data_IF_421692153902
#
_entry.id   IF_421692153902
#
_cell.length_a   1.000
_cell.length_b   1.000
_cell.length_c   1.000
_cell.angle_alpha   90.00
_cell.angle_beta   90.00
_cell.angle_gamma   90.00
#
_symmetry.space_group_name_H-M   'P 1'
#
loop_
_entity.id
_entity.type
_entity.pdbx_description
1 polymer ?
#
# COMPACT_ATOMS: atom_id res chain seq x y z
N UNK A 1 -13.37 -1.48 -26.80
CA UNK A 1 -12.88 -1.51 -25.22
C UNK A 1 -14.33 -1.85 -24.57
N UNK A 2 -15.09 -1.34 -24.63
CA UNK A 2 -16.53 -1.01 -23.78
C UNK A 2 -16.89 -2.59 -24.08
N UNK A 3 -17.49 -3.35 -25.63
CA UNK A 3 -17.30 -4.76 -25.51
C UNK A 3 -16.88 -6.44 -24.69
N UNK A 4 -15.40 -5.80 -24.14
CA UNK A 4 -14.57 -6.88 -23.76
C UNK A 4 -14.67 -6.74 -22.12
N UNK A 5 -15.27 -5.05 -21.34
CA UNK A 5 -15.32 -4.57 -20.36
C UNK A 5 -16.93 -5.75 -20.08
N UNK A 6 -17.64 -5.59 -20.47
CA UNK A 6 -19.41 -5.91 -20.49
C UNK A 6 -19.16 -7.72 -20.45
N UNK A 7 -18.51 -8.15 -21.35
CA UNK A 7 -18.52 -9.85 -21.61
C UNK A 7 -17.55 -10.29 -19.86
N UNK A 8 -16.71 -9.61 -19.80
CA UNK A 8 -15.80 -9.86 -18.30
C UNK A 8 -17.11 -9.81 -17.23
N UNK A 9 -17.56 -8.46 -17.20
CA UNK A 9 -18.52 -8.37 -15.81
C UNK A 9 -20.33 -9.56 -15.83
N UNK A 10 -20.39 -9.51 -17.01
CA UNK A 10 -21.57 -11.03 -17.41
C UNK A 10 -20.59 -12.33 -17.03
N UNK A 11 -19.46 -12.29 -16.73
CA UNK A 11 -18.96 -13.78 -16.76
C UNK A 11 -18.34 -14.16 -15.11
N UNK A 12 -18.49 -12.42 -14.61
CA UNK A 12 -18.32 -12.46 -12.77
C UNK A 12 -19.67 -13.11 -12.49
N UNK A 13 -20.67 -12.08 -13.23
CA UNK A 13 -21.88 -12.41 -12.20
C UNK A 13 -22.61 -13.84 -12.70
N UNK A 14 -22.30 -14.64 -13.51
CA UNK A 14 -22.19 -16.00 -13.74
C UNK A 14 -21.60 -16.79 -12.90
N UNK A 15 -20.18 -16.86 -12.94
CA UNK A 15 -19.48 -17.08 -11.97
C UNK A 15 -19.86 -17.24 -10.36
N UNK A 16 -20.75 -15.95 -9.73
CA UNK A 16 -20.67 -15.91 -8.52
C UNK A 16 -22.38 -16.61 -8.54
N UNK A 17 -23.47 -16.55 -9.55
CA UNK A 17 -24.51 -17.65 -9.29
C UNK A 17 -24.47 -19.07 -9.36
N UNK A 18 -23.28 -19.45 -10.03
CA UNK A 18 -22.96 -20.75 -9.70
C UNK A 18 -21.69 -21.08 -8.30
N UNK A 19 -21.32 -19.90 -7.80
CA UNK A 19 -20.62 -19.91 -6.30
C UNK A 19 -21.97 -20.38 -5.57
N UNK A 20 -23.01 -19.43 -5.33
CA UNK A 20 -24.04 -19.48 -4.56
C UNK A 20 -24.57 -21.51 -5.34
N UNK A 21 -24.92 -21.61 -5.88
CA UNK A 21 -25.76 -23.05 -6.78
C UNK A 21 -24.83 -23.91 -5.66
N UNK A 22 -23.50 -23.78 -6.00
CA UNK A 22 -22.77 -24.99 -4.78
C UNK A 22 -23.14 -25.51 -3.48
N UNK A 23 -23.50 -24.05 -2.69
CA UNK A 23 -23.78 -24.33 -1.69
C UNK A 23 -24.94 -25.39 -1.29
N UNK A 24 -24.97 -26.40 -0.21
CA UNK A 24 -26.29 -27.02 0.11
C UNK A 24 -27.72 -25.73 0.69
N UNK A 25 -28.66 -26.23 0.01
CA UNK A 25 -29.99 -26.02 0.31
C UNK A 25 -30.28 -24.23 -0.24
N UNK A 26 -28.99 -24.19 -0.71
CA UNK A 26 -29.41 -22.64 -2.07
C UNK A 26 -30.21 -22.84 -3.55
N UNK A 27 -30.65 -22.08 -3.81
CA UNK A 27 -31.47 -21.45 -5.18
C UNK A 27 -30.88 -20.76 -5.36
N UNK A 28 -30.23 -20.36 -6.76
CA UNK A 28 -30.09 -18.52 -7.37
C UNK A 28 -30.86 -18.49 -8.49
N UNK A 29 -31.61 -17.56 -8.87
CA UNK A 29 -31.93 -17.70 -10.14
C UNK A 29 -32.35 -16.05 -10.36
N UNK A 30 -31.48 -15.82 -11.63
CA UNK A 30 -31.52 -14.74 -11.89
C UNK A 30 -32.28 -14.34 -12.83
N UNK A 31 -33.28 -12.80 -12.10
CA UNK A 31 -34.35 -12.95 -12.51
C UNK A 31 -34.88 -11.38 -13.35
N UNK A 32 -33.29 -10.40 -13.52
CA UNK A 32 -33.37 -9.61 -14.49
C UNK A 32 -32.13 -9.23 -14.38
N UNK A 33 -31.51 -9.08 -16.09
CA UNK A 33 -30.34 -8.32 -16.77
C UNK A 33 -30.58 -7.43 -17.47
N UNK A 34 -29.98 -5.83 -16.58
CA UNK A 34 -29.79 -4.70 -17.75
C UNK A 34 -29.36 -4.89 -19.21
N UNK A 35 -30.10 -4.60 -20.51
CA UNK A 35 -29.41 -4.75 -21.56
C UNK A 35 -27.77 -3.80 -21.65
N UNK A 36 -27.04 -4.10 -22.67
CA UNK A 36 -25.92 -3.34 -22.85
C UNK A 36 -25.66 -1.99 -22.92
N UNK A 37 -25.41 -1.40 -22.23
CA UNK A 37 -24.82 0.03 -22.35
C UNK A 37 -25.87 0.97 -22.02
N UNK A 38 -27.39 0.72 -21.61
CA UNK A 38 -27.97 1.55 -20.80
C UNK A 38 -27.91 0.95 -19.42
N UNK A 39 -27.19 2.63 -18.66
CA UNK A 39 -27.34 2.06 -17.49
C UNK A 39 -29.15 3.00 -17.15
N UNK A 40 -29.89 1.75 -16.88
CA UNK A 40 -31.52 2.17 -16.67
C UNK A 40 -31.89 2.96 -15.68
N UNK A 41 -32.59 3.53 -15.47
CA UNK A 41 -32.90 4.51 -13.86
C UNK A 41 -33.11 3.92 -12.74
N UNK A 42 -32.47 2.76 -13.02
CA UNK A 42 -32.08 1.45 -11.78
C UNK A 42 -30.92 1.45 -11.20
N UNK A 43 -29.87 1.62 -11.47
CA UNK A 43 -28.65 1.48 -10.58
C UNK A 43 -27.86 0.25 -10.30
N UNK A 44 -28.59 -0.86 -11.14
CA UNK A 44 -27.70 -2.13 -10.81
C UNK A 44 -27.49 -2.29 -12.34
N UNK A 45 -26.71 -3.82 -12.37
CA UNK A 45 -26.49 -4.55 -13.75
C UNK A 45 -27.22 -6.06 -13.73
N UNK A 46 -27.30 -7.01 -12.55
CA UNK A 46 -28.56 -7.92 -12.23
C UNK A 46 -29.19 -7.79 -11.32
N UNK A 47 -30.46 -8.67 -11.28
CA UNK A 47 -31.14 -8.80 -9.88
C UNK A 47 -31.42 -10.60 -9.74
N UNK A 48 -30.51 -10.79 -8.58
CA UNK A 48 -30.68 -12.13 -8.65
C UNK A 48 -31.75 -12.68 -7.30
N UNK A 49 -32.88 -13.68 -7.61
CA UNK A 49 -33.49 -14.00 -6.52
C UNK A 49 -33.15 -15.34 -5.97
N UNK A 50 -32.91 -15.24 -4.70
CA UNK A 50 -31.91 -15.88 -3.48
C UNK A 50 -32.59 -16.60 -2.72
N UNK A 51 -32.62 -18.46 -2.71
CA UNK A 51 -33.48 -18.84 -1.86
C UNK A 51 -32.25 -19.89 -1.02
N UNK A 52 -32.24 -19.59 -0.04
CA UNK A 52 -31.46 -20.15 1.15
C UNK A 52 -32.38 -20.67 2.26
N UNK A 53 -32.19 -22.11 2.48
CA UNK A 53 -32.76 -22.80 3.96
C UNK A 53 -34.81 -22.68 3.89
N UNK A 54 -35.24 -22.04 2.86
CA UNK A 54 -36.49 -21.72 2.75
C UNK A 54 -36.58 -20.61 3.23
N UNK A 55 -36.11 -19.03 3.10
CA UNK A 55 -36.03 -17.76 2.70
C UNK A 55 -35.55 -17.56 1.56
N UNK A 56 -36.23 -16.48 0.95
CA UNK A 56 -36.08 -15.66 -0.12
C UNK A 56 -35.60 -14.46 0.35
N UNK A 57 -34.79 -14.41 -0.63
CA UNK A 57 -33.88 -12.95 -0.91
C UNK A 57 -33.61 -12.20 -2.15
N UNK A 58 -33.90 -11.04 -2.11
CA UNK A 58 -32.92 -10.18 -3.58
C UNK A 58 -32.55 -9.92 -3.63
N UNK A 59 -31.17 -10.09 -4.49
CA UNK A 59 -29.63 -9.21 -4.29
C UNK A 59 -29.73 -8.60 -6.14
N UNK A 60 -29.34 -7.28 -5.87
CA UNK A 60 -29.01 -6.22 -6.60
C UNK A 60 -27.37 -6.23 -6.89
N UNK A 61 -26.96 -6.88 -7.83
CA UNK A 61 -25.53 -6.84 -7.88
C UNK A 61 -24.94 -5.82 -9.04
N UNK A 62 -23.97 -5.11 -8.59
CA UNK A 62 -23.56 -4.44 -9.84
C UNK A 62 -21.81 -5.06 -10.05
N UNK A 63 -21.69 -5.39 -11.14
CA UNK A 63 -20.53 -5.82 -11.35
C UNK A 63 -19.36 -4.81 -11.62
N UNK A 64 -18.12 -4.82 -11.11
CA UNK A 64 -17.03 -4.26 -11.49
C UNK A 64 -15.54 -5.03 -11.73
N UNK A 65 -14.80 -4.66 -12.65
CA UNK A 65 -13.81 -5.26 -13.05
C UNK A 65 -12.67 -5.29 -11.57
N UNK A 66 -12.62 -4.23 -11.06
CA UNK A 66 -11.88 -4.41 -9.41
C UNK A 66 -12.34 -3.17 -8.47
N UNK A 67 -12.60 -3.21 -7.25
CA UNK A 67 -12.93 -2.24 -6.30
C UNK A 67 -12.29 -2.10 -5.24
N UNK A 68 -12.23 -1.05 -5.16
CA UNK A 68 -11.22 -0.15 -4.04
C UNK A 68 -12.09 1.10 -3.33
N UNK A 69 -11.41 1.34 -1.93
CA UNK A 69 -12.32 2.11 -1.23
C UNK A 69 -13.48 2.83 -1.78
N UNK A 70 -12.73 3.47 -2.55
CA UNK A 70 -12.98 4.91 -3.34
C UNK A 70 -14.67 4.45 -4.19
N UNK A 71 -14.06 3.10 -5.18
CA UNK A 71 -15.42 3.07 -5.80
C UNK A 71 -16.44 2.04 -5.00
N UNK A 72 -16.42 2.14 -3.66
CA UNK A 72 -17.29 1.37 -2.83
C UNK A 72 -17.78 2.55 -1.88
N UNK A 73 -17.45 3.68 -1.58
CA UNK A 73 -17.99 4.84 -1.27
C UNK A 73 -18.63 5.54 -2.21
N UNK A 74 -18.58 5.84 -3.55
CA UNK A 74 -19.24 5.79 -4.59
C UNK A 74 -20.61 5.26 -4.95
N UNK A 75 -20.49 3.82 -4.52
CA UNK A 75 -21.51 3.21 -4.53
C UNK A 75 -22.52 3.22 -3.57
N UNK A 76 -21.97 3.18 -2.21
CA UNK A 76 -23.02 3.60 -1.30
C UNK A 76 -24.04 5.33 -1.61
N UNK A 77 -23.14 5.86 -2.05
CA UNK A 77 -23.42 7.10 -2.02
C UNK A 77 -25.07 7.48 -3.46
N UNK A 78 -24.30 6.37 -4.36
CA UNK A 78 -25.60 6.41 -5.12
C UNK A 78 -26.53 5.42 -4.52
N UNK A 79 -26.24 4.24 -3.97
CA UNK A 79 -27.62 3.43 -3.43
C UNK A 79 -28.76 4.40 -2.14
N UNK A 80 -27.86 5.81 -1.56
CA UNK A 80 -28.73 6.58 -0.74
C UNK A 80 -29.27 7.93 -0.83
N UNK A 81 -28.52 7.86 -2.02
CA UNK A 81 -29.35 8.86 -3.68
C UNK A 81 -30.66 8.15 -3.75
N UNK A 82 -30.85 7.17 -4.29
CA UNK A 82 -31.69 6.52 -4.61
C UNK A 82 -32.73 6.34 -3.69
N UNK A 83 -32.51 6.01 -2.70
CA UNK A 83 -33.70 5.62 -1.15
C UNK A 83 -34.93 6.03 -1.26
N UNK A 84 -35.70 5.77 -2.28
CA UNK A 84 -37.50 5.38 -2.36
C UNK A 84 -37.06 3.99 -3.42
N UNK A 85 -36.66 2.88 -2.54
CA UNK A 85 -36.75 1.56 -3.45
C UNK A 85 -37.81 1.18 -2.06
N UNK A 86 -38.91 0.30 -3.08
CA UNK A 86 -39.81 -0.23 -2.20
C UNK A 86 -39.36 -1.29 -1.70
N UNK A 87 -40.09 -1.78 -0.76
CA UNK A 87 -40.00 -3.02 -0.55
C UNK A 87 -40.18 -3.85 -0.76
N UNK A 88 -39.85 -5.42 -0.96
CA UNK A 88 -40.05 -6.11 -1.87
C UNK A 88 -40.83 -6.74 -1.16
N UNK A 89 -41.60 -7.96 -2.54
CA UNK A 89 -43.18 -8.29 -1.70
C UNK A 89 -43.34 -9.69 -0.71
N UNK A 90 -41.63 -9.50 -0.05
CA UNK A 90 -41.85 -10.40 0.94
C UNK A 90 -41.60 -9.35 2.85
N UNK A 91 -41.63 -8.09 1.99
CA UNK A 91 -41.23 -6.97 3.46
C UNK A 91 -40.07 -6.44 3.71
N UNK A 92 -38.86 -7.51 3.14
CA UNK A 92 -37.72 -7.12 3.24
C UNK A 92 -36.87 -6.34 2.15
N UNK A 93 -35.96 -5.61 2.46
CA UNK A 93 -35.38 -4.56 1.69
C UNK A 93 -34.04 -5.50 0.83
N UNK A 94 -34.09 -4.84 -0.51
CA UNK A 94 -33.16 -5.67 -1.21
C UNK A 94 -31.43 -5.61 -1.11
N UNK A 95 -31.10 -6.46 -0.95
CA UNK A 95 -29.58 -6.37 -0.82
C UNK A 95 -28.64 -6.02 -1.79
N UNK A 96 -27.73 -4.96 -1.90
CA UNK A 96 -26.70 -4.60 -2.72
C UNK A 96 -25.52 -5.70 -2.61
N UNK A 97 -25.46 -5.90 -3.39
CA UNK A 97 -24.13 -6.65 -3.37
C UNK A 97 -23.07 -6.57 -4.43
N UNK A 98 -21.58 -5.87 -4.29
CA UNK A 98 -20.83 -6.20 -5.07
C UNK A 98 -20.16 -7.22 -5.90
N UNK A 99 -19.76 -7.63 -6.96
CA UNK A 99 -19.49 -8.53 -7.58
C UNK A 99 -18.16 -8.20 -8.53
N UNK A 100 -16.98 -8.23 -8.42
CA UNK A 100 -15.41 -8.05 -9.04
C UNK A 100 -14.65 -8.89 -9.36
N UNK A 101 -13.51 -8.71 -10.31
CA UNK A 101 -12.55 -10.19 -10.52
C UNK A 101 -11.85 -9.50 -9.52
N UNK A 102 -11.31 -8.67 -8.36
CA UNK A 102 -11.14 -8.25 -7.41
C UNK A 102 -11.06 -7.30 -6.74
N UNK A 103 -11.45 -7.49 -5.05
CA UNK A 103 -11.51 -6.45 -4.39
C UNK A 103 -10.59 -6.34 -3.02
N UNK A 104 -10.05 -5.46 -2.91
CA UNK A 104 -8.95 -4.84 -2.20
C UNK A 104 -9.44 -5.32 -0.75
N UNK A 105 -8.23 -5.44 0.12
CA UNK A 105 -8.53 -5.80 1.27
C UNK A 105 -9.45 -4.68 2.18
N UNK A 106 -9.02 -3.21 1.71
CA UNK A 106 -9.94 -1.84 2.36
C UNK A 106 -10.95 -1.95 1.98
N UNK A 107 -11.22 -2.07 0.76
CA UNK A 107 -12.90 -2.37 0.24
C UNK A 107 -13.50 -3.42 1.00
N UNK A 108 -12.94 -4.84 1.15
CA UNK A 108 -13.80 -5.54 1.49
C UNK A 108 -14.14 -5.17 3.25
N UNK A 109 -13.30 -4.44 3.79
CA UNK A 109 -13.54 -4.04 5.36
C UNK A 109 -14.53 -2.95 5.20
N UNK A 110 -14.27 -1.98 4.27
CA UNK A 110 -15.70 -1.00 4.16
C UNK A 110 -16.95 -1.63 4.29
N UNK A 111 -16.94 -2.71 2.94
CA UNK A 111 -18.29 -2.83 2.44
C UNK A 111 -18.94 -4.12 3.66
N UNK A 112 -17.67 -4.58 4.49
CA UNK A 112 -18.54 -5.50 5.97
C UNK A 112 -19.26 -4.30 7.11
N UNK A 113 -18.31 -3.20 6.82
CA UNK A 113 -18.95 -2.14 8.21
C UNK A 113 -19.90 -1.42 7.54
N UNK A 114 -20.30 -1.26 6.35
CA UNK A 114 -21.79 -1.33 5.84
C UNK A 114 -22.39 -2.01 5.61
N UNK A 115 -22.68 -3.30 5.78
CA UNK A 115 -23.04 -4.07 5.61
C UNK A 115 -23.85 -4.47 4.42
N UNK A 116 -22.91 -4.15 3.61
CA UNK A 116 -23.26 -4.30 1.90
C UNK A 116 -22.33 -5.89 1.23
N UNK A 117 -23.17 -6.31 0.78
CA UNK A 117 -22.19 -7.54 0.27
C UNK A 117 -21.42 -7.62 -0.98
N UNK A 118 -20.70 -8.99 -0.75
CA UNK A 118 -19.69 -8.55 -1.59
C UNK A 118 -19.21 -9.87 -2.48
N UNK A 119 -18.71 -10.20 -3.61
CA UNK A 119 -17.99 -11.80 -4.29
C UNK A 119 -16.81 -11.43 -5.19
N UNK A 120 -15.81 -12.12 -5.04
CA UNK A 120 -14.71 -11.74 -5.87
C UNK A 120 -13.95 -12.83 -6.75
N UNK A 121 -13.51 -12.69 -7.63
CA UNK A 121 -13.28 -14.19 -8.37
C UNK A 121 -12.04 -15.23 -7.74
N UNK A 122 -11.41 -14.81 -6.70
CA UNK A 122 -10.76 -15.53 -5.50
C UNK A 122 -11.78 -16.17 -4.73
N UNK A 123 -13.41 -16.11 -4.96
CA UNK A 123 -13.56 -16.94 -3.64
C UNK A 123 -14.62 -15.88 -2.82
N UNK A 124 -14.19 -15.34 -2.26
CA UNK A 124 -14.47 -14.73 -1.24
C UNK A 124 -16.34 -13.85 -1.15
N UNK A 125 -16.99 -14.59 -0.56
CA UNK A 125 -17.98 -14.17 -0.44
C UNK A 125 -18.62 -13.29 1.10
N UNK A 126 -19.16 -12.06 0.95
CA UNK A 126 -19.99 -11.96 2.63
C UNK A 126 -21.40 -11.18 1.83
N UNK A 127 -21.81 -12.20 2.50
CA UNK A 127 -23.69 -11.87 2.15
C UNK A 127 -24.45 -11.50 4.11
N UNK A 128 -24.50 -10.27 3.94
CA UNK A 128 -25.08 -9.68 5.41
C UNK A 128 -26.53 -9.93 5.34
N UNK A 129 -26.97 -10.98 4.95
CA UNK A 129 -28.37 -10.94 4.73
C UNK A 129 -28.88 -11.87 6.16
N UNK A 130 -30.17 -10.92 6.97
CA UNK A 130 -30.87 -11.57 8.11
C UNK A 130 -31.37 -12.85 7.65
N UNK A 131 -30.70 -13.77 8.71
CA UNK A 131 -31.25 -15.25 8.61
C UNK A 131 -30.57 -15.99 7.43
N UNK A 132 -29.41 -15.68 6.63
CA UNK A 132 -28.76 -16.39 5.96
C UNK A 132 -27.44 -15.90 5.64
N UNK A 133 -26.86 -15.85 6.62
CA UNK A 133 -25.76 -14.66 6.81
C UNK A 133 -24.63 -15.86 6.53
N UNK A 134 -23.59 -15.56 5.31
CA UNK A 134 -22.28 -15.79 4.71
C UNK A 134 -21.01 -14.90 5.27
N UNK A 135 -19.78 -15.68 5.07
CA UNK A 135 -18.81 -15.36 5.29
C UNK A 135 -17.69 -16.39 4.82
N UNK A 136 -16.99 -15.98 4.01
CA UNK A 136 -15.80 -16.56 2.96
C UNK A 136 -14.75 -16.08 3.07
N UNK A 137 -13.64 -15.83 3.49
CA UNK A 137 -12.88 -14.72 3.78
C UNK A 137 -11.57 -16.26 3.08
N UNK A 138 -11.11 -15.48 1.48
CA UNK A 138 -9.95 -16.35 0.92
C UNK A 138 -9.12 -14.84 0.49
N UNK A 139 -7.79 -15.15 0.38
CA UNK A 139 -6.43 -14.28 0.10
C UNK A 139 -6.56 -13.65 -1.43
N UNK A 140 -6.33 -12.54 -1.51
CA UNK A 140 -6.91 -11.67 -2.71
C UNK A 140 -5.85 -12.53 -3.89
N UNK A 141 -6.50 -12.14 -5.08
CA UNK A 141 -6.06 -12.82 -6.27
C UNK A 141 -4.60 -12.31 -6.67
N UNK A 142 -3.88 -13.34 -6.92
CA UNK A 142 -2.51 -12.87 -6.98
C UNK A 142 -1.82 -11.83 -8.09
N UNK A 143 -3.16 -11.58 -8.69
CA UNK A 143 -2.41 -10.35 -9.89
C UNK A 143 -2.23 -8.60 -9.21
N UNK A 144 -3.88 -9.06 -7.92
CA UNK A 144 -3.89 -7.78 -7.58
C UNK A 144 -2.58 -7.69 -6.17
N UNK A 145 -2.56 -8.77 -5.47
CA UNK A 145 -1.30 -8.80 -4.85
C UNK A 145 0.08 -8.20 -5.29
N UNK A 146 0.25 -8.58 -6.99
CA UNK A 146 1.52 -8.12 -7.51
C UNK A 146 1.36 -6.57 -7.43
N UNK A 147 -0.01 -6.16 -8.27
CA UNK A 147 0.04 -4.55 -8.30
C UNK A 147 0.32 -3.80 -7.14
N UNK A 148 -0.51 -4.46 -6.09
CA UNK A 148 -0.16 -3.77 -4.90
C UNK A 148 1.50 -3.45 -4.50
N UNK A 149 2.00 -5.06 -4.67
CA UNK A 149 3.29 -4.98 -4.33
C UNK A 149 4.64 -3.99 -5.08
N UNK A 150 4.01 -4.42 -6.25
CA UNK A 150 4.68 -3.10 -6.75
C UNK A 150 4.86 -2.11 -6.75
N UNK A 151 3.77 -1.17 -6.51
CA UNK A 151 3.29 0.08 -5.94
C UNK A 151 4.74 -0.20 -4.96
N UNK A 152 4.93 -0.41 -3.83
CA UNK A 152 6.31 -0.42 -2.69
C UNK A 152 7.29 -0.74 -3.06
N UNK A 153 7.95 -0.52 -4.46
CA UNK A 153 9.20 -0.71 -5.00
C UNK A 153 9.73 0.03 -6.08
N UNK A 154 11.28 0.11 -5.96
CA UNK A 154 11.39 1.01 -7.04
C UNK A 154 11.28 2.52 -6.92
N UNK A 155 11.23 3.03 -8.13
CA UNK A 155 10.80 4.19 -8.89
C UNK A 155 9.10 4.67 -8.11
N UNK A 156 8.26 3.65 -7.79
CA UNK A 156 7.38 3.96 -7.45
C UNK A 156 7.26 4.38 -6.13
N UNK A 157 8.00 3.33 -5.14
CA UNK A 157 8.57 3.44 -3.78
C UNK A 157 8.81 5.35 -3.64
N UNK A 158 9.68 5.86 -4.80
CA UNK A 158 9.94 7.06 -4.36
C UNK A 158 9.24 7.95 -4.70
N UNK A 159 8.02 8.22 -5.15
CA UNK A 159 6.69 8.77 -4.97
C UNK A 159 6.24 8.73 -3.89
N UNK A 160 5.42 7.64 -3.57
CA UNK A 160 5.01 7.10 -2.40
C UNK A 160 6.28 8.06 -0.85
N UNK A 161 7.55 7.99 -1.04
CA UNK A 161 8.43 8.42 0.05
C UNK A 161 8.33 10.06 -0.38
N UNK A 162 8.07 10.55 -1.26
CA UNK A 162 8.01 12.20 -1.43
C UNK A 162 6.95 12.66 -0.67
N UNK A 163 6.24 12.01 -1.03
CA UNK A 163 4.01 12.11 -0.66
C UNK A 163 4.03 12.23 1.11
N UNK A 164 4.69 10.80 1.51
CA UNK A 164 5.16 10.81 2.83
C UNK A 164 5.96 11.87 3.69
N UNK A 165 7.09 12.47 3.30
CA UNK A 165 8.00 13.44 3.64
C UNK A 165 6.80 14.65 3.83
N UNK A 166 6.14 14.89 2.68
CA UNK A 166 6.20 16.09 2.26
C UNK A 166 4.15 16.03 2.55
N UNK A 167 3.69 15.57 3.80
CA UNK A 167 1.91 15.13 3.54
C UNK A 167 1.10 15.50 3.68
N UNK A 168 1.60 17.37 3.98
CA UNK A 168 0.64 18.01 4.54
C UNK A 168 0.93 18.93 3.07
N UNK A 169 1.57 18.91 1.93
CA UNK A 169 1.47 19.77 0.79
C UNK A 169 0.59 19.21 -0.31
N UNK A 170 -0.19 20.17 -1.38
CA UNK A 170 -0.71 19.70 -2.34
C UNK A 170 0.24 19.70 -3.62
N UNK A 171 0.56 18.34 -4.34
CA UNK A 171 1.24 18.51 -5.53
C UNK A 171 0.56 18.40 -6.89
N UNK A 172 1.12 18.86 -7.48
CA UNK A 172 1.28 19.06 -8.89
C UNK A 172 2.26 17.54 -9.63
N UNK A 173 1.46 17.29 -10.41
CA UNK A 173 2.25 15.53 -11.04
C UNK A 173 3.70 15.85 -11.34
N UNK A 174 4.09 17.33 -12.17
CA UNK A 174 5.47 17.46 -12.50
C UNK A 174 6.37 18.22 -11.38
N UNK A 175 5.95 18.58 -10.56
CA UNK A 175 6.52 18.90 -9.17
C UNK A 175 6.89 17.57 -8.15
N UNK A 176 6.46 16.80 -8.06
CA UNK A 176 6.27 15.89 -7.29
C UNK A 176 7.09 15.21 -8.33
N UNK A 177 7.32 14.34 -9.62
CA UNK A 177 7.88 14.01 -10.03
C UNK A 177 9.25 14.62 -10.14
N UNK A 178 9.91 16.15 -9.88
CA UNK A 178 11.37 16.32 -9.72
C UNK A 178 11.50 15.91 -8.29
N UNK A 179 10.40 16.15 -7.61
CA UNK A 179 10.94 15.75 -6.09
C UNK A 179 11.67 14.32 -5.43
N UNK A 180 10.63 13.53 -6.29
CA UNK A 180 10.94 11.77 -6.22
C UNK A 180 12.01 11.47 -7.38
N UNK A 181 12.29 12.57 -7.99
CA UNK A 181 13.39 12.06 -9.30
C UNK A 181 12.60 10.86 -10.26
N UNK A 182 11.54 11.10 -10.66
CA UNK A 182 11.42 10.31 -11.52
C UNK A 182 10.30 10.85 -12.75
N UNK A 183 9.76 10.15 -13.60
CA UNK A 183 9.27 10.53 -14.96
C UNK A 183 7.57 11.25 -14.10
N UNK A 184 7.03 11.90 -14.94
CA UNK A 184 6.01 12.23 -14.64
C UNK A 184 4.70 11.00 -14.92
N UNK A 185 5.70 11.06 -16.21
CA UNK A 185 4.55 9.47 -16.38
C UNK A 185 4.68 8.76 -15.26
N UNK A 186 5.45 8.24 -14.37
CA UNK A 186 5.43 7.07 -13.66
C UNK A 186 4.41 7.90 -12.29
N UNK A 187 4.63 9.40 -11.93
CA UNK A 187 4.13 9.77 -10.99
C UNK A 187 2.50 10.13 -10.90
N UNK A 188 2.04 9.76 -12.37
CA UNK A 188 0.67 10.23 -13.08
C UNK A 188 -0.09 8.70 -12.32
N UNK A 189 0.64 7.84 -12.90
CA UNK A 189 0.42 6.23 -12.53
C UNK A 189 0.43 6.09 -11.39
N UNK A 190 1.37 6.30 -10.58
CA UNK A 190 1.38 6.47 -8.81
C UNK A 190 -0.08 6.84 -8.33
N UNK A 191 0.01 8.24 -8.78
CA UNK A 191 -0.77 9.13 -8.13
C UNK A 191 -2.60 8.79 -8.69
N UNK A 192 -2.70 8.16 -9.58
CA UNK A 192 -4.25 7.24 -10.04
C UNK A 192 -4.46 6.16 -9.28
N UNK A 193 -3.32 5.10 -8.97
CA UNK A 193 -3.59 3.92 -7.86
C UNK A 193 -3.64 4.30 -6.81
N UNK A 194 -3.10 5.46 -6.25
CA UNK A 194 -3.58 5.85 -4.49
C UNK A 194 -4.67 6.67 -4.50
N UNK A 195 -4.81 7.20 -5.77
CA UNK A 195 -6.57 7.73 -5.89
C UNK A 195 -7.55 6.67 -5.70
N UNK A 196 -7.29 5.28 -6.03
CA UNK A 196 -7.89 4.21 -6.12
C UNK A 196 -8.41 3.52 -4.40
N UNK A 197 -7.52 3.82 -3.58
CA UNK A 197 -7.46 3.26 -2.04
C UNK A 197 -7.49 4.24 -1.40
N UNK A 198 -8.27 5.74 -2.22
CA UNK A 198 -9.36 6.55 -1.04
C UNK A 198 -8.25 7.24 -0.07
N UNK A 199 -6.44 7.55 -0.46
CA UNK A 199 -5.98 7.99 0.20
C UNK A 199 -5.13 9.89 -0.51
N UNK A 200 -5.83 10.04 -0.91
CA UNK A 200 -5.48 11.46 -1.95
C UNK A 200 -6.61 12.16 -1.96
N UNK A 201 -6.74 13.19 -1.80
CA UNK A 201 -7.72 14.45 -2.02
C UNK A 201 -7.02 14.47 -3.86
N UNK A 202 -8.20 15.79 -4.18
CA UNK A 202 -7.99 16.49 -5.31
C UNK A 202 -8.46 17.57 -5.37
N UNK A 203 -7.62 18.67 -6.15
CA UNK A 203 -8.40 20.01 -6.50
C UNK A 203 -7.73 20.09 -7.78
N UNK A 204 -8.81 21.09 -8.59
CA UNK A 204 -8.50 21.69 -9.83
C UNK A 204 -8.73 20.49 -10.74
N UNK A 205 -8.73 20.88 -12.15
CA UNK A 205 -8.55 19.82 -13.17
C UNK A 205 -8.01 20.02 -14.41
N UNK A 206 -7.64 18.89 -15.43
CA UNK A 206 -6.43 19.02 -16.19
C UNK A 206 -4.88 19.21 -15.40
N UNK A 207 -4.34 20.27 -16.19
CA UNK A 207 -3.26 20.54 -16.17
C UNK A 207 -2.66 20.54 -14.64
N UNK A 208 -3.74 21.88 -14.14
CA UNK A 208 -3.57 22.26 -12.56
C UNK A 208 -3.98 21.61 -11.83
N UNK A 209 -4.28 20.58 -12.09
CA UNK A 209 -4.90 18.87 -11.10
C UNK A 209 -3.73 18.80 -10.15
N UNK A 210 -4.45 19.29 -8.72
CA UNK A 210 -3.32 18.83 -7.33
C UNK A 210 -3.68 17.70 -6.29
N UNK A 211 -2.74 16.57 -5.63
CA UNK A 211 -3.21 16.06 -4.93
C UNK A 211 -2.73 16.38 -3.57
N UNK A 212 -3.40 15.95 -3.15
CA UNK A 212 -2.62 16.00 -1.41
C UNK A 212 -2.80 14.33 -0.53
N UNK A 213 -2.02 13.84 0.31
CA UNK A 213 -1.60 12.64 0.89
C UNK A 213 -2.58 12.96 2.04
N UNK A 214 -3.76 12.73 2.18
CA UNK A 214 -5.15 12.65 3.13
C UNK A 214 -4.78 11.44 4.03
N UNK A 215 -4.14 10.35 4.02
CA UNK A 215 -4.39 9.28 4.53
C UNK A 215 -2.68 8.62 5.14
N UNK A 216 -1.55 9.67 5.51
CA UNK A 216 -0.26 9.16 5.54
C UNK A 216 -0.56 8.30 6.55
N UNK A 217 -0.98 8.00 7.95
CA UNK A 217 -0.52 6.69 8.41
C UNK A 217 -1.60 5.37 7.53
N UNK A 218 -2.19 5.55 6.57
CA UNK A 218 -2.52 4.61 6.28
C UNK A 218 -1.24 4.01 5.24
N UNK A 219 -1.44 4.73 4.53
CA UNK A 219 -0.15 5.09 3.46
C UNK A 219 0.89 4.19 4.18
N UNK A 220 1.66 4.64 5.07
CA UNK A 220 2.79 3.80 5.83
C UNK A 220 2.62 2.88 6.21
N UNK A 221 1.53 2.71 7.26
CA UNK A 221 0.99 0.73 7.61
C UNK A 221 0.93 0.27 6.34
N UNK A 222 0.25 0.47 4.91
CA UNK A 222 0.57 -0.33 4.30
C UNK A 222 2.03 -0.60 3.31
N UNK A 223 2.69 0.36 3.40
CA UNK A 223 4.04 0.29 2.99
C UNK A 223 4.60 -0.83 4.19
N UNK A 224 4.61 -0.35 5.17
CA UNK A 224 5.36 -1.54 6.19
C UNK A 224 5.18 -3.29 6.00
N UNK A 225 3.47 -3.51 5.77
CA UNK A 225 2.85 -4.38 5.71
C UNK A 225 3.23 -5.25 4.41
N UNK A 226 3.52 -4.28 2.95
CA UNK A 226 4.15 -4.79 1.58
C UNK A 226 5.74 -5.30 2.35
N UNK A 227 6.46 -4.58 2.67
CA UNK A 227 7.53 -4.49 3.39
C UNK A 227 8.26 -5.80 3.65
N UNK A 228 7.47 -6.58 4.41
CA UNK A 228 7.10 -7.81 5.26
C UNK A 228 7.10 -9.05 4.13
N UNK A 229 7.06 -8.81 2.99
CA UNK A 229 6.73 -9.87 1.66
C UNK A 229 7.84 -9.61 0.38
N UNK A 230 8.23 -8.44 0.89
CA UNK A 230 9.34 -7.78 0.08
C UNK A 230 11.04 -8.84 0.45
N UNK A 231 11.51 -9.88 -0.42
CA UNK A 231 12.93 -9.89 -0.18
C UNK A 231 13.90 -8.88 0.78
N UNK A 232 14.58 -8.60 1.82
CA UNK A 232 15.40 -7.57 2.32
C UNK A 232 16.98 -7.84 1.08
N UNK A 233 16.98 -5.89 1.10
CA UNK A 233 18.31 -6.07 0.37
C UNK A 233 19.61 -6.61 1.13
N UNK A 234 20.67 -6.92 -0.14
CA UNK A 234 21.81 -7.63 0.99
C UNK A 234 22.58 -6.95 1.61
N UNK A 235 23.11 -7.45 2.50
CA UNK A 235 23.42 -6.28 3.23
C UNK A 235 25.46 -7.05 3.62
N UNK A 236 26.03 -6.22 3.41
CA UNK A 236 27.52 -6.48 3.07
C UNK A 236 28.19 -6.08 4.52
N UNK A 237 28.61 -7.11 4.88
CA UNK A 237 29.27 -7.13 6.42
C UNK A 237 30.67 -6.97 6.86
N UNK A 238 30.96 -5.40 7.47
CA UNK A 238 32.42 -5.40 8.32
C UNK A 238 32.58 -5.36 9.43
N UNK A 239 33.90 -5.50 9.72
CA UNK A 239 34.26 -5.20 11.09
C UNK A 239 35.24 -4.23 10.50
N UNK A 240 35.24 -2.84 11.41
CA UNK A 240 35.85 -1.22 11.59
C UNK A 240 36.89 -1.68 12.85
N UNK A 241 38.06 -1.93 12.84
CA UNK A 241 38.79 -2.62 14.24
C UNK A 241 38.87 -0.82 15.18
N UNK A 242 38.94 -1.04 15.95
CA UNK A 242 39.77 0.46 17.37
C UNK A 242 38.43 1.13 17.81
N UNK A 243 37.41 0.94 17.42
CA UNK A 243 36.16 2.30 17.09
C UNK A 243 34.76 1.52 18.42
N UNK A 244 35.07 2.03 19.17
CA UNK A 244 33.23 2.18 19.64
C UNK A 244 32.28 2.15 18.71
N UNK A 245 31.09 1.65 18.56
CA UNK A 245 30.10 2.02 17.86
C UNK A 245 29.38 3.66 17.66
N UNK A 246 29.17 4.35 18.57
CA UNK A 246 29.09 6.12 18.85
C UNK A 246 30.34 7.05 17.99
N UNK A 247 31.46 6.34 18.37
CA UNK A 247 32.48 7.07 17.04
C UNK A 247 32.73 6.83 15.97
N UNK A 248 32.27 5.47 15.61
CA UNK A 248 32.46 4.70 14.43
C UNK A 248 31.27 5.32 13.58
N UNK A 249 30.34 6.06 13.40
CA UNK A 249 29.49 6.80 12.84
C UNK A 249 30.18 7.94 12.51
N UNK A 250 30.86 8.53 13.00
CA UNK A 250 32.13 9.62 12.99
C UNK A 250 33.09 9.68 11.93
N UNK A 251 33.49 8.74 12.22
CA UNK A 251 34.67 7.84 11.26
C UNK A 251 33.63 7.80 10.04
N UNK A 252 33.08 7.16 9.75
CA UNK A 252 32.39 6.48 8.78
C UNK A 252 32.16 8.23 7.16
N UNK A 253 31.36 9.30 8.52
CA UNK A 253 31.04 10.45 8.03
C UNK A 253 32.36 11.16 7.56
N UNK A 254 33.78 11.03 7.99
CA UNK A 254 34.64 11.61 7.58
C UNK A 254 35.48 10.75 6.43
N UNK A 255 35.48 10.06 5.83
CA UNK A 255 35.63 9.22 5.77
C UNK A 255 35.06 9.31 4.32
N UNK A 256 33.49 9.25 4.75
CA UNK A 256 32.90 9.33 2.92
C UNK A 256 32.55 10.63 2.22
N UNK A 257 32.45 11.92 3.77
CA UNK A 257 33.11 13.30 2.92
C UNK A 257 34.01 13.45 2.26
N UNK A 258 35.64 12.96 2.73
CA UNK A 258 36.34 12.81 2.33
C UNK A 258 36.62 12.20 0.66
N UNK A 259 36.12 11.76 0.08
CA UNK A 259 35.96 10.80 -0.89
C UNK A 259 34.49 11.20 -1.79
N UNK A 260 33.36 12.43 -1.60
CA UNK A 260 32.54 12.78 -1.77
C UNK A 260 31.57 11.31 -2.10
N UNK A 261 31.47 10.40 -1.24
CA UNK A 261 30.53 9.44 -1.35
C UNK A 261 29.33 9.74 -1.22
N UNK A 262 27.94 9.37 -2.38
CA UNK A 262 26.80 9.62 -1.95
C UNK A 262 26.24 8.37 -0.81
N UNK A 263 25.60 8.71 0.45
CA UNK A 263 25.41 7.60 1.72
C UNK A 263 24.01 8.21 2.28
N UNK A 264 23.98 7.91 2.75
CA UNK A 264 22.75 7.95 4.24
C UNK A 264 23.61 6.34 4.97
N UNK A 265 23.33 6.96 6.61
CA UNK A 265 23.10 6.25 8.00
C UNK A 265 21.39 6.12 8.17
N UNK A 266 21.19 5.08 8.26
CA UNK A 266 19.72 4.43 8.30
C UNK A 266 20.12 3.82 10.05
N UNK A 267 18.87 3.34 10.43
CA UNK A 267 18.65 1.90 11.45
C UNK A 267 18.48 2.62 12.35
N UNK A 268 19.25 1.98 13.45
CA UNK A 268 19.21 2.45 15.03
C UNK A 268 20.31 3.63 14.95
N UNK A 269 21.19 3.85 14.21
CA UNK A 269 22.32 3.93 14.40
C UNK A 269 22.05 5.80 14.34
N UNK A 270 20.95 6.06 13.03
CA UNK A 270 20.56 7.10 12.70
C UNK A 270 18.75 7.26 13.75
N UNK A 271 18.20 6.66 13.96
CA UNK A 271 17.22 6.90 14.69
C UNK A 271 17.25 7.35 16.08
N UNK A 272 18.83 6.83 16.65
CA UNK A 272 18.86 7.13 18.19
C UNK A 272 19.13 8.47 18.18
N UNK A 273 19.79 9.11 16.58
CA UNK A 273 20.18 10.72 16.98
C UNK A 273 19.08 11.44 16.55
N UNK A 274 17.74 11.13 16.12
CA UNK A 274 16.76 11.28 16.30
C UNK A 274 15.78 11.48 17.78
N UNK A 275 15.65 10.13 17.63
CA UNK A 275 14.71 9.94 19.01
C UNK A 275 15.53 8.60 19.78
N UNK A 276 16.48 8.78 20.90
CA UNK A 276 16.83 8.01 21.41
C UNK A 276 15.82 7.53 22.17
N UNK A 277 17.14 6.04 22.22
CA UNK A 277 15.54 4.46 23.03
C UNK A 277 16.62 3.35 23.01
N UNK A 278 17.19 3.37 22.71
CA UNK A 278 18.21 2.32 22.99
C UNK A 278 19.48 2.87 24.25
N UNK A 279 19.61 1.37 24.80
CA UNK A 279 20.63 1.75 26.08
C UNK A 279 22.46 1.89 24.85
N UNK A 280 22.41 1.00 24.01
CA UNK A 280 23.66 0.91 23.14
C UNK A 280 23.09 0.55 21.86
N UNK A 281 23.35 0.72 20.93
CA UNK A 281 23.56 0.91 19.19
C UNK A 281 25.15 -0.11 19.11
N UNK A 282 24.81 -1.24 18.27
CA UNK A 282 26.53 -2.10 18.49
C UNK A 282 26.82 -1.90 16.95
N UNK A 283 25.58 -1.44 15.89
CA UNK A 283 25.98 -1.36 14.52
C UNK A 283 25.61 -0.04 13.67
N UNK A 284 26.93 0.22 12.90
CA UNK A 284 25.89 1.82 11.86
C UNK A 284 25.97 0.62 11.07
N UNK A 285 24.46 1.08 10.33
CA UNK A 285 24.16 1.30 8.64
C UNK A 285 23.89 2.11 7.89
N UNK A 286 24.98 1.73 6.88
CA UNK A 286 24.56 2.85 5.61
C UNK A 286 24.30 2.32 4.34
N UNK A 287 23.63 2.93 3.53
CA UNK A 287 22.98 2.94 2.12
C UNK A 287 23.85 3.93 1.49
N UNK A 288 24.37 3.32 0.31
CA UNK A 288 25.59 4.02 0.04
C UNK A 288 25.37 3.29 -1.56
N UNK A 289 26.07 4.48 -2.74
CA UNK A 289 25.62 4.64 -3.82
C UNK A 289 26.99 3.96 -4.30
N UNK A 290 27.32 2.33 -4.77
CA UNK A 290 28.76 2.01 -4.71
C UNK A 290 29.07 1.95 -5.97
N UNK A 291 30.57 2.38 -6.07
CA UNK A 291 31.80 2.69 -6.83
C UNK A 291 33.10 3.27 -6.43
N UNK A 292 34.27 3.49 -7.26
CA UNK A 292 35.63 3.37 -6.67
C UNK A 292 35.35 4.33 -5.59
N UNK A 293 34.88 5.37 -5.32
CA UNK A 293 35.13 5.78 -3.82
C UNK A 293 34.98 5.83 -2.78
N UNK A 294 33.53 5.09 -2.94
CA UNK A 294 33.06 4.12 -1.97
C UNK A 294 33.74 2.91 -1.28
N UNK A 295 34.65 2.24 -2.22
CA UNK A 295 35.32 1.65 -2.42
C UNK A 295 36.63 1.53 -1.14
N UNK A 296 36.73 3.19 -2.01
CA UNK A 296 38.32 3.58 -1.06
C UNK A 296 37.95 4.59 0.34
N UNK A 297 37.15 4.56 0.08
CA UNK A 297 36.74 5.41 1.64
C UNK A 297 36.31 4.04 2.68
N UNK A 298 35.65 2.76 2.30
CA UNK A 298 36.01 2.07 2.79
C UNK A 298 37.06 1.37 3.39
N UNK A 299 37.80 1.60 2.50
CA UNK A 299 39.35 0.75 2.27
C UNK A 299 39.83 1.75 4.10
N UNK A 300 39.94 3.22 3.86
CA UNK A 300 40.68 3.95 4.70
C UNK A 300 39.92 3.91 6.01
N UNK A 301 38.43 2.82 6.09
CA UNK A 301 37.98 2.76 7.34
C UNK A 301 38.68 1.86 8.12
N UNK A 302 39.72 0.41 7.28
CA UNK A 302 40.43 -0.23 7.61
C UNK A 302 39.34 -1.29 7.76
N UNK A 303 38.73 -1.43 6.97
CA UNK A 303 37.09 -2.00 6.85
C UNK A 303 37.25 -3.47 6.63
N UNK A 304 37.10 -4.64 7.06
CA UNK A 304 37.17 -6.19 7.15
C UNK A 304 35.73 -7.01 6.74
N UNK A 305 35.65 -7.40 6.21
CA UNK A 305 34.69 -8.47 5.15
C UNK A 305 34.60 -9.48 6.24
N UNK A 306 33.55 -9.52 7.23
CA UNK A 306 33.36 -10.43 7.79
C UNK A 306 31.25 -11.34 8.14
N UNK A 307 31.42 -12.62 8.47
CA UNK A 307 30.30 -12.91 8.41
C UNK A 307 29.43 -12.87 9.59
N UNK A 308 30.17 -12.76 10.65
CA UNK A 308 29.91 -12.28 12.17
C UNK A 308 30.63 -11.50 12.73
N UNK A 309 29.88 -10.79 13.62
CA UNK A 309 30.50 -9.61 14.69
C UNK A 309 30.64 -8.20 13.68
N UNK A 310 30.30 -8.74 13.15
CA UNK A 310 29.78 -7.15 11.84
C UNK A 310 29.46 -5.76 12.82
N UNK A 311 30.03 -4.27 12.61
CA UNK A 311 29.40 -3.20 13.37
C UNK A 311 29.87 -2.69 12.62
N UNK A 312 29.97 -2.88 11.03
CA UNK A 312 29.64 -1.75 9.60
C UNK A 312 28.80 -2.67 8.78
N UNK A 313 27.34 -2.34 8.36
CA UNK A 313 26.29 -2.84 7.60
C UNK A 313 26.27 -1.72 6.38
N UNK A 314 26.64 -2.21 5.28
CA UNK A 314 26.59 -1.28 3.52
C UNK A 314 25.54 -1.94 3.21
N UNK A 315 24.12 -1.29 2.55
CA UNK A 315 23.71 -1.45 2.04
C UNK A 315 23.56 -1.07 0.45
N UNK A 316 23.66 -1.85 -0.40
CA UNK A 316 23.78 -0.87 -1.59
C UNK A 316 22.42 -0.33 -2.02
N UNK A 317 22.33 1.30 -2.33
CA UNK A 317 21.99 1.91 -3.00
C UNK A 317 21.83 2.02 -4.45
N UNK A 318 20.90 1.34 -5.38
CA UNK A 318 20.95 1.30 -6.65
C UNK A 318 21.00 2.66 -7.86
N UNK A 319 20.54 3.74 -7.08
CA UNK A 319 20.43 4.98 -8.08
C UNK A 319 20.11 5.92 -6.53
N UNK A 320 20.86 7.39 -6.94
CA UNK A 320 20.16 8.39 -6.40
C UNK A 320 19.08 8.36 -5.67
N UNK A 321 17.89 8.21 -6.57
CA UNK A 321 16.78 8.05 -5.71
C UNK A 321 16.15 7.62 -4.82
N UNK A 322 17.50 6.08 -4.45
CA UNK A 322 16.81 5.83 -3.07
C UNK A 322 17.88 6.47 -1.65
N UNK A 323 17.95 7.55 -1.68
CA UNK A 323 18.96 8.72 -1.15
C UNK A 323 18.06 9.82 -0.63
N UNK A 324 16.93 9.74 -0.95
CA UNK A 324 15.86 11.17 -0.69
C UNK A 324 16.03 11.52 0.13
N UNK A 325 15.43 12.86 0.30
CA UNK A 325 14.98 13.85 1.57
C UNK A 325 16.06 12.87 2.98
N UNK A 326 17.44 12.97 2.80
CA UNK A 326 18.37 12.35 3.66
C UNK A 326 18.76 13.78 3.95
N UNK A 327 19.21 14.28 5.59
CA UNK A 327 19.26 15.58 6.36
C UNK A 327 20.83 15.31 6.84
N UNK A 328 21.31 16.39 6.22
CA UNK A 328 22.92 16.58 7.28
C UNK A 328 23.09 16.84 8.81
N UNK A 329 22.87 15.94 9.42
CA UNK A 329 23.13 16.12 11.02
C UNK A 329 24.34 15.91 11.82
N UNK A 330 25.50 16.74 12.51
CA UNK A 330 26.21 16.21 12.85
C UNK A 330 27.72 15.56 12.08
N UNK A 331 27.63 16.58 10.66
CA UNK A 331 28.56 16.13 9.71
C UNK A 331 28.52 15.00 8.86
N UNK A 332 27.12 13.76 9.61
CA UNK A 332 26.67 12.59 8.86
C UNK A 332 25.71 12.95 7.93
N UNK A 333 25.09 12.46 7.10
CA UNK A 333 24.07 12.14 6.18
C UNK A 333 22.94 11.09 6.27
N UNK A 334 22.18 11.57 6.92
CA UNK A 334 20.89 10.95 7.78
C UNK A 334 20.04 10.13 6.95
N UNK A 335 19.01 9.21 6.75
CA UNK A 335 18.02 8.85 5.92
C UNK A 335 17.00 9.80 6.60
N UNK A 336 16.44 9.84 5.48
CA UNK A 336 14.50 10.34 6.09
C UNK A 336 13.73 9.78 7.13
N UNK A 337 12.98 10.51 7.93
CA UNK A 337 12.21 9.50 9.01
C UNK A 337 11.92 8.56 8.53
N UNK A 338 10.97 9.15 7.56
CA UNK A 338 10.20 7.58 6.77
C UNK A 338 11.06 6.06 6.80
N UNK A 339 12.73 6.41 5.92
CA UNK A 339 13.62 5.58 5.39
C UNK A 339 13.69 5.08 6.88
N UNK A 340 14.11 6.01 7.71
CA UNK A 340 15.19 5.07 8.91
C UNK A 340 13.70 4.18 9.63
N UNK A 341 12.43 4.45 9.59
CA UNK A 341 11.37 3.69 10.23
C UNK A 341 11.05 2.26 9.67
N UNK A 342 10.57 2.59 7.92
CA UNK A 342 11.01 1.35 7.18
C UNK A 342 12.24 -0.12 7.34
N UNK A 343 13.27 1.09 6.90
CA UNK A 343 14.48 0.25 7.79
C UNK A 343 14.66 -0.66 9.00
N UNK A 344 14.31 0.03 10.06
CA UNK A 344 14.40 -0.15 11.40
C UNK A 344 13.23 -1.66 11.93
N UNK A 345 11.82 -1.40 10.88
CA UNK A 345 10.97 -2.82 10.74
C UNK A 345 11.86 -4.01 10.32
N UNK A 346 12.84 -4.27 9.68
CA UNK A 346 14.03 -4.81 8.66
C UNK A 346 14.81 -4.79 9.45
N UNK A 347 15.21 -4.56 10.67
CA UNK A 347 15.91 -4.71 12.12
C UNK A 347 15.93 -6.15 12.82
N UNK A 348 16.58 -6.98 13.47
CA UNK A 348 16.27 -7.66 14.42
C UNK A 348 16.65 -7.08 15.79
N UNK A 349 16.38 -7.84 16.84
CA UNK A 349 16.19 -7.88 18.45
C UNK A 349 15.41 -6.21 18.90
N UNK A 350 15.61 -5.47 19.50
CA UNK A 350 14.93 -4.75 19.30
C UNK A 350 14.78 -3.33 18.33
N UNK A 351 14.74 -3.61 17.67
CA UNK A 351 14.57 -2.68 16.19
C UNK A 351 13.08 -2.23 16.21
N UNK A 352 12.09 -3.35 16.29
CA UNK A 352 10.91 -2.81 16.45
C UNK A 352 10.39 -2.45 17.18
N UNK A 353 10.43 -2.56 18.27
CA UNK A 353 10.42 -1.09 19.27
C UNK A 353 10.89 -0.48 19.26
N UNK A 354 12.36 -0.26 18.56
CA UNK A 354 12.97 1.14 18.39
C UNK A 354 11.49 1.97 17.18
N UNK A 355 11.44 0.75 16.07
CA UNK A 355 10.71 1.15 15.06
C UNK A 355 9.27 2.42 15.75
N UNK A 356 8.46 1.58 16.62
CA UNK A 356 7.67 1.62 16.97
C UNK A 356 7.48 3.05 18.27
N UNK A 357 8.52 3.42 18.76
CA UNK A 357 8.95 4.46 20.04
C UNK A 357 9.19 5.51 18.60
N UNK A 358 10.22 5.43 17.04
CA UNK A 358 10.57 6.25 16.54
C UNK A 358 9.28 6.79 15.90
N UNK A 359 8.30 6.10 15.12
CA UNK A 359 6.95 6.49 14.59
C UNK A 359 6.66 7.32 15.76
N UNK A 360 6.45 7.48 16.71
CA UNK A 360 5.59 7.97 17.69
C UNK A 360 6.08 9.64 17.32
N UNK A 361 7.50 9.26 17.93
CA UNK A 361 8.42 10.49 18.44
C UNK A 361 8.50 11.61 17.09
N UNK A 362 8.60 11.16 16.10
CA UNK A 362 9.39 11.62 14.62
C UNK A 362 8.27 12.15 13.70
N UNK A 363 7.16 10.91 14.00
CA UNK A 363 6.96 10.87 12.19
C UNK A 363 5.25 11.80 12.42
N UNK A 364 4.74 10.77 13.53
CA UNK A 364 3.37 11.72 13.84
C UNK A 364 2.37 11.05 13.36
N UNK A 365 2.34 10.18 12.30
CA UNK A 365 1.37 8.83 11.95
C UNK A 365 1.66 7.66 11.85
#
# INVERSE_FOLDING_TARGET
MLESSSLTEQQLIARFIEALRELPEVQADLDHREPIGKHGDRGYDAQVDLHVAGKSFVLLLEAKKAVFPRDVRQVIWQLRASSHRKPTEHGDEPLALLVAESISPGAKELLRSERMGYYDSGGSLYLPASGAYLYVDRPPPKALTKSVRTLFTGRRAQVLHALLVQHQNWFGVTELAQQAMVSPATTSQVLTELERFDWLESRGQGPSKERHLREPAALLNAWAKQLATIRPLALRRYYVPGTKADTLAARIGRAFNAHNVQYEVSHEAAAQRYAPFLSNVSQVRVRVLIGANADAAIGDLNARVVNEGANLGVIEAKSPGELLFREQMDGLWLASPIQIYLDLLRGEGRSKEMAEHFRKERIGF
#
